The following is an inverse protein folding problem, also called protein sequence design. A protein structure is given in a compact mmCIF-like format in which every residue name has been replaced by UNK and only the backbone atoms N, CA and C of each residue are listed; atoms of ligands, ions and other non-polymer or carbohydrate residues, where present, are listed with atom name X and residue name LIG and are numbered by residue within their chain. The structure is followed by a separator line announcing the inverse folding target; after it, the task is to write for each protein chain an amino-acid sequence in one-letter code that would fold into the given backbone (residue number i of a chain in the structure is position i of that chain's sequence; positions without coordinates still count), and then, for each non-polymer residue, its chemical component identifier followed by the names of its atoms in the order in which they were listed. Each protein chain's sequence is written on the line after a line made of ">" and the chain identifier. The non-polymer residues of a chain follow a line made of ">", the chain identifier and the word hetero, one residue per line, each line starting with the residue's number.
data_IF_660663124605
#
_entry.id   IF_660663124605
#
_cell.length_a   1.000
_cell.length_b   1.000
_cell.length_c   1.000
_cell.angle_alpha   90.00
_cell.angle_beta   90.00
_cell.angle_gamma   90.00
#
_symmetry.space_group_name_H-M   'P 1'
#
loop_
_entity.id
_entity.type
_entity.pdbx_description
1 polymer ?
#
# COMPACT_ATOMS: atom_id res chain seq x y z
N UNK A 1 1.80 -11.34 -8.71
CA UNK A 1 1.71 -9.93 -8.50
C UNK A 1 0.45 -9.28 -9.04
N UNK A 2 -0.83 -10.20 -9.70
CA UNK A 2 -2.20 -10.08 -9.32
C UNK A 2 -2.45 -9.33 -8.42
N UNK A 3 -2.30 -10.03 -7.38
CA UNK A 3 -3.42 -9.73 -5.95
C UNK A 3 -3.19 -8.19 -5.63
N UNK A 4 -1.76 -7.29 -5.53
CA UNK A 4 -1.45 -6.58 -5.04
C UNK A 4 -2.03 -4.95 -5.82
N UNK A 5 -1.77 -5.40 -7.48
CA UNK A 5 -2.34 -4.74 -8.07
C UNK A 5 -4.04 -4.41 -8.37
N UNK A 6 -4.48 -5.70 -8.12
CA UNK A 6 -6.53 -5.69 -7.90
C UNK A 6 -6.40 -4.70 -6.51
N UNK A 7 -5.42 -5.18 -5.47
CA UNK A 7 -5.63 -4.57 -4.83
C UNK A 7 -5.56 -2.66 -4.46
N UNK A 8 -4.25 -2.44 -5.04
CA UNK A 8 -3.92 -0.68 -5.59
C UNK A 8 -5.04 0.00 -6.19
N UNK A 9 -6.19 -1.12 -7.47
CA UNK A 9 -6.98 -0.31 -8.33
C UNK A 9 -7.68 0.05 -7.84
N UNK A 10 -8.27 -1.25 -6.49
CA UNK A 10 -9.70 -1.13 -5.86
C UNK A 10 -9.78 -0.31 -4.82
N UNK A 11 -8.21 0.33 -3.71
CA UNK A 11 -8.08 1.43 -3.30
C UNK A 11 -8.20 2.97 -4.36
N UNK A 12 -7.86 2.97 -5.33
CA UNK A 12 -7.67 4.24 -5.75
C UNK A 12 -9.48 4.54 -6.62
N UNK A 13 -10.49 3.33 -6.54
CA UNK A 13 -11.40 3.90 -6.98
C UNK A 13 -12.66 3.79 -5.44
N UNK A 14 -11.99 3.28 -4.63
CA UNK A 14 -13.17 3.28 -3.53
C UNK A 14 -12.52 4.49 -2.19
N UNK A 15 -11.21 4.78 -2.16
CA UNK A 15 -10.80 5.97 -1.29
C UNK A 15 -10.77 7.04 -2.13
N UNK A 16 -11.36 8.34 -1.14
CA UNK A 16 -11.37 9.91 -1.86
C UNK A 16 -10.38 10.21 -1.39
N UNK A 17 -9.19 9.86 -0.20
CA UNK A 17 -7.69 10.61 0.47
C UNK A 17 -6.84 9.72 0.57
N UNK A 18 -5.42 9.67 0.46
CA UNK A 18 -4.64 9.02 1.01
C UNK A 18 -4.69 8.04 2.45
N UNK A 19 -5.07 9.09 3.10
CA UNK A 19 -5.13 8.29 4.52
C UNK A 19 -6.40 6.80 4.55
N UNK A 20 -7.92 7.35 3.92
CA UNK A 20 -8.40 6.89 3.95
C UNK A 20 -8.02 5.37 3.00
N UNK A 21 -6.79 5.61 2.07
CA UNK A 21 -6.77 4.62 0.66
C UNK A 21 -5.56 3.32 2.29
N UNK A 22 -5.01 4.46 2.62
CA UNK A 22 -3.93 3.97 3.90
C UNK A 22 -4.89 2.66 4.73
N UNK A 23 -5.55 3.35 5.29
CA UNK A 23 -6.29 2.36 6.59
C UNK A 23 -6.80 1.29 6.12
N UNK A 24 -7.63 1.30 4.31
CA UNK A 24 -8.27 0.48 4.04
C UNK A 24 -7.15 -0.49 3.26
N UNK A 25 -6.30 0.08 3.06
CA UNK A 25 -4.91 -1.06 2.48
C UNK A 25 -4.54 -2.53 3.89
N UNK A 26 -4.53 -1.64 4.67
CA UNK A 26 -3.94 -2.75 6.02
C UNK A 26 -5.29 -2.95 6.56
N UNK A 27 -6.34 -2.65 6.44
CA UNK A 27 -7.57 -3.27 7.08
C UNK A 27 -7.82 -4.80 5.57
N UNK A 28 -8.00 -4.49 4.56
CA UNK A 28 -7.74 -5.63 3.62
C UNK A 28 -6.63 -6.29 3.66
N UNK A 29 -5.17 -5.99 3.60
CA UNK A 29 -4.01 -6.82 3.53
C UNK A 29 -4.16 -7.73 5.10
N UNK A 30 -4.36 -7.19 6.35
CA UNK A 30 -3.62 -7.44 7.41
C UNK A 30 -5.04 -7.42 8.53
N UNK A 31 -6.38 -7.49 7.44
CA UNK A 31 -7.42 -7.85 8.90
C UNK A 31 -7.65 -6.80 10.17
N UNK A 32 -6.85 -5.86 10.05
CA UNK A 32 -6.80 -4.59 10.87
C UNK A 32 -6.43 -3.55 10.55
N UNK A 33 -6.81 -2.18 11.19
CA UNK A 33 -6.69 -0.73 10.95
C UNK A 33 -4.89 -0.56 11.21
N UNK A 34 -4.36 0.20 10.51
CA UNK A 34 -2.77 0.41 10.86
C UNK A 34 -2.96 1.35 12.23
N UNK A 35 -1.85 1.25 12.87
CA UNK A 35 -1.06 2.00 13.93
C UNK A 35 -0.56 3.44 13.26
N UNK A 36 -0.59 4.09 14.19
CA UNK A 36 0.49 5.94 13.79
C UNK A 36 1.73 5.47 13.45
N UNK A 37 2.36 4.72 13.58
CA UNK A 37 3.45 4.60 13.51
C UNK A 37 3.77 3.49 12.14
N UNK A 38 2.61 2.57 11.54
CA UNK A 38 2.59 2.11 10.37
C UNK A 38 1.92 3.10 9.88
N UNK A 39 1.12 4.15 9.81
CA UNK A 39 0.51 5.21 8.85
C UNK A 39 1.78 5.58 8.35
N UNK A 40 2.79 6.75 9.36
CA UNK A 40 3.99 7.61 9.17
C UNK A 40 4.89 6.62 8.52
N UNK A 41 4.86 5.69 8.80
CA UNK A 41 6.33 5.01 7.73
C UNK A 41 5.66 4.68 6.01
N UNK A 42 4.25 4.02 6.13
CA UNK A 42 3.61 3.94 5.35
C UNK A 42 3.42 5.06 4.01
N UNK A 43 3.66 6.37 4.69
CA UNK A 43 3.49 7.55 3.98
C UNK A 43 4.79 7.63 3.46
N UNK A 44 5.77 8.04 4.21
CA UNK A 44 7.06 7.97 3.93
C UNK A 44 7.57 7.17 2.79
N UNK A 45 7.12 5.67 2.89
CA UNK A 45 7.18 5.13 1.83
C UNK A 45 7.12 5.53 0.48
N UNK A 46 5.44 5.58 0.49
CA UNK A 46 4.78 6.44 -0.69
C UNK A 46 4.98 7.78 -1.45
N UNK A 47 5.86 8.55 -0.51
CA UNK A 47 6.29 10.14 -0.71
C UNK A 47 7.74 9.40 -1.73
N UNK A 48 9.02 8.35 -1.17
CA UNK A 48 10.05 8.44 -1.56
C UNK A 48 9.86 7.34 -2.48
N UNK A 49 9.00 6.50 -2.68
CA UNK A 49 8.98 5.75 -4.04
C UNK A 49 7.80 6.62 -5.06
N UNK A 50 7.22 7.73 -4.73
CA UNK A 50 6.62 8.25 -6.01
C UNK A 50 7.74 8.88 -6.85
N UNK A 51 8.58 9.46 -5.28
CA UNK A 51 9.63 10.15 -5.91
C UNK A 51 11.06 9.56 -7.14
N UNK A 52 11.11 8.26 -6.14
CA UNK A 52 12.07 7.57 -7.15
C UNK A 52 11.64 7.24 -8.66
N UNK A 53 10.17 6.92 -9.04
CA UNK A 53 9.67 6.81 -10.35
C UNK A 53 9.21 8.00 -10.59
N UNK A 54 9.67 9.11 -10.29
CA UNK A 54 9.03 10.43 -11.12
C UNK A 54 9.17 10.86 -12.69
N UNK A 55 9.81 9.64 -13.23
CA UNK A 55 10.17 9.73 -14.74
C UNK A 55 9.31 9.19 -15.03
N UNK A 56 8.47 8.17 -14.29
CA UNK A 56 6.70 7.33 -15.25
C UNK A 56 5.79 7.75 -14.95
N UNK A 57 4.92 7.88 -15.87
CA UNK A 57 3.42 8.63 -15.86
C UNK A 57 2.83 7.62 -15.00
N UNK A 58 3.14 6.16 -14.68
CA UNK A 58 2.44 5.65 -13.38
C UNK A 58 2.97 5.55 -11.97
N UNK A 59 4.09 6.46 -11.74
CA UNK A 59 4.90 6.40 -10.63
C UNK A 59 4.14 6.15 -9.34
N UNK A 60 3.03 7.01 -9.29
CA UNK A 60 1.70 6.57 -7.73
C UNK A 60 1.54 5.51 -7.63
N UNK A 61 0.79 4.95 -8.79
CA UNK A 61 0.48 3.89 -9.04
C UNK A 61 1.14 2.38 -9.06
N UNK A 62 2.46 2.74 -9.19
CA UNK A 62 3.40 1.86 -8.65
C UNK A 62 3.22 1.71 -7.32
N UNK A 63 4.31 3.23 -7.07
CA UNK A 63 4.44 3.10 -5.30
C UNK A 63 3.51 2.66 -4.27
N UNK A 64 1.96 2.12 -4.44
CA UNK A 64 1.07 1.82 -4.49
C UNK A 64 0.92 0.09 -4.40
N UNK A 65 0.92 0.10 -5.59
CA UNK A 65 1.24 -1.86 -5.49
C UNK A 65 2.73 -2.39 -5.49
N UNK A 66 3.53 -1.50 -5.09
CA UNK A 66 4.42 -2.16 -3.85
C UNK A 66 4.33 -2.08 -2.63
N UNK A 67 3.77 -0.72 -2.42
CA UNK A 67 3.16 -1.32 -0.48
C UNK A 67 2.13 -2.19 -0.60
N UNK A 68 1.35 -2.54 -1.35
CA UNK A 68 0.49 -3.50 -1.78
C UNK A 68 1.22 -4.46 -1.23
N UNK A 69 2.14 -4.68 -2.33
CA UNK A 69 2.91 -6.31 -1.77
C UNK A 69 3.64 -6.27 -0.51
N UNK A 70 4.14 -5.50 -0.22
CA UNK A 70 4.72 -5.51 1.23
C UNK A 70 3.94 -5.79 2.41
N UNK A 71 2.65 -5.53 2.41
CA UNK A 71 1.52 -6.05 3.04
C UNK A 71 1.40 -6.80 3.07
N UNK A 72 1.21 -7.41 2.22
CA UNK A 72 0.66 -8.60 1.81
C UNK A 72 1.73 -9.67 1.88
N UNK A 73 3.20 -9.63 1.73
CA UNK A 73 4.09 -10.10 2.01
C UNK A 73 4.35 -10.55 3.50
N UNK A 74 4.82 -9.84 4.05
CA UNK A 74 4.41 -9.01 5.75
C UNK A 74 3.40 -10.17 6.10
N UNK A 75 2.55 -9.61 5.96
CA UNK A 75 1.28 -11.00 6.63
C UNK A 75 1.75 -12.59 6.30
N UNK A 76 2.08 -12.72 5.04
CA UNK A 76 2.74 -13.94 4.82
C UNK A 76 3.85 -14.61 5.64
N UNK A 77 4.67 -13.79 6.15
CA UNK A 77 5.60 -14.07 7.02
C UNK A 77 4.95 -14.55 8.22
N UNK A 78 4.14 -14.39 8.78
CA UNK A 78 3.72 -15.05 10.08
C UNK A 78 2.88 -16.50 10.27
N UNK A 79 2.67 -16.80 8.54
CA UNK A 79 2.35 -18.15 8.44
C UNK A 79 3.60 -19.31 8.08
N UNK A 80 4.92 -18.79 8.37
CA UNK A 80 5.87 -19.69 7.77
C UNK A 80 6.87 -19.39 8.54
N UNK A 81 6.88 -19.25 9.97
CA UNK A 81 7.32 -19.84 11.08
C UNK A 81 7.03 -21.41 11.78
#
# INVERSE_FOLDING_TARGET
>A
MSRARSLASRLEQEATSDSEQLHRAFVLANGRPPSDDEVSAATKLLDAQTAEYSDQPDARQRAWSDLGQMLLIGNAALYLE
#
